data_IF_946103254713
#
_entry.id   IF_946103254713
#
_cell.length_a   1.000
_cell.length_b   1.000
_cell.length_c   1.000
_cell.angle_alpha   90.00
_cell.angle_beta   90.00
_cell.angle_gamma   90.00
#
_symmetry.space_group_name_H-M   'P 1'
#
loop_
_entity.id
_entity.type
_entity.pdbx_description
1 polymer ?
#
# COMPACT_ATOMS: atom_id res chain seq x y z
N UNK A 1 24.47 16.83 -38.65
CA UNK A 1 24.26 17.73 -37.20
C UNK A 1 23.15 17.59 -36.79
N UNK A 2 23.39 16.49 -35.79
CA UNK A 2 24.33 16.17 -34.40
C UNK A 2 22.99 17.13 -33.68
N UNK A 3 22.68 17.09 -32.18
CA UNK A 3 22.54 16.22 -31.16
C UNK A 3 21.31 16.83 -30.01
N UNK A 4 20.56 15.64 -29.75
CA UNK A 4 19.85 15.57 -28.56
C UNK A 4 19.69 14.52 -27.99
N UNK A 5 20.71 14.18 -27.37
CA UNK A 5 20.78 13.62 -26.68
C UNK A 5 20.08 13.18 -25.45
N UNK A 6 19.05 12.61 -24.67
CA UNK A 6 18.51 12.29 -23.71
C UNK A 6 19.22 12.45 -22.48
N UNK A 7 19.08 14.13 -22.16
CA UNK A 7 19.61 13.88 -20.64
C UNK A 7 18.97 13.22 -19.55
N UNK A 8 19.56 12.10 -19.20
CA UNK A 8 19.37 11.42 -18.08
C UNK A 8 20.24 11.61 -16.85
N UNK A 9 20.05 12.32 -15.99
CA UNK A 9 20.14 12.86 -14.94
C UNK A 9 21.78 11.70 -14.45
N UNK A 10 22.37 12.86 -14.38
CA UNK A 10 24.05 11.82 -14.11
C UNK A 10 23.75 11.29 -12.78
N UNK A 11 23.40 11.72 -12.03
CA UNK A 11 22.89 11.25 -10.44
C UNK A 11 22.28 9.64 -10.52
N UNK A 12 21.14 9.16 -11.82
CA UNK A 12 20.22 8.09 -12.10
C UNK A 12 21.71 7.06 -12.22
N UNK A 13 22.54 7.42 -13.03
CA UNK A 13 23.85 6.30 -13.42
C UNK A 13 24.56 6.47 -12.57
N UNK A 14 24.69 6.83 -11.85
CA UNK A 14 25.81 7.22 -10.29
C UNK A 14 24.64 5.84 -9.76
N UNK A 15 23.72 5.99 -9.14
CA UNK A 15 22.35 5.00 -8.65
C UNK A 15 22.53 3.35 -8.92
N UNK A 16 22.32 3.15 -10.60
CA UNK A 16 22.40 1.81 -11.08
C UNK A 16 23.73 1.68 -10.62
N UNK A 17 24.88 1.97 -11.21
CA UNK A 17 26.06 1.13 -10.97
C UNK A 17 25.99 0.68 -9.54
N UNK A 18 25.52 1.75 -8.58
CA UNK A 18 25.61 1.14 -7.07
C UNK A 18 24.84 0.23 -6.57
N UNK A 19 23.48 0.33 -7.13
CA UNK A 19 22.51 -0.64 -7.37
C UNK A 19 23.33 -2.18 -7.64
N UNK A 20 23.64 -1.94 -9.14
CA UNK A 20 24.63 -3.24 -9.31
C UNK A 20 25.79 -3.84 -8.21
N UNK A 21 26.54 -2.65 -7.57
CA UNK A 21 27.10 -3.26 -6.84
C UNK A 21 27.00 -4.18 -5.29
N UNK A 22 25.46 -3.45 -4.63
CA UNK A 22 25.20 -3.41 -4.04
C UNK A 22 24.23 -5.30 -4.15
N UNK A 23 23.93 -5.53 -5.10
CA UNK A 23 23.56 -6.67 -6.04
C UNK A 23 24.36 -7.97 -5.96
N UNK A 24 26.03 -7.31 -6.50
CA UNK A 24 26.97 -8.52 -6.18
C UNK A 24 27.96 -8.84 -4.83
N UNK A 25 27.21 -7.73 -3.92
CA UNK A 25 27.46 -8.21 -2.71
C UNK A 25 26.91 -9.44 -1.92
N UNK A 26 28.29 -10.52 -1.46
CA UNK A 26 27.86 -12.22 -0.90
C UNK A 26 27.11 -11.24 0.86
N UNK A 27 25.52 -11.52 0.71
CA UNK A 27 24.79 -11.41 1.71
C UNK A 27 25.19 -11.60 3.51
N UNK A 28 26.86 -11.82 3.33
CA UNK A 28 27.72 -12.78 4.54
C UNK A 28 27.80 -11.65 5.87
N UNK A 29 27.96 -10.00 5.94
CA UNK A 29 28.00 -9.06 6.23
C UNK A 29 27.75 -7.60 5.71
N UNK A 30 28.45 -6.47 6.52
CA UNK A 30 28.79 -5.34 5.82
C UNK A 30 29.59 -5.32 5.43
N UNK A 31 29.01 -5.03 3.97
CA UNK A 31 30.26 -4.50 2.67
C UNK A 31 30.30 -3.42 2.62
N UNK A 32 31.77 -2.54 2.58
CA UNK A 32 31.85 -1.16 2.83
C UNK A 32 31.95 -0.90 1.29
N UNK A 33 31.01 0.02 0.43
CA UNK A 33 30.94 0.92 -1.05
C UNK A 33 31.71 1.63 -1.10
N UNK A 34 32.30 1.94 -2.68
CA UNK A 34 33.38 2.79 -2.54
C UNK A 34 33.58 4.37 -2.29
N UNK A 35 34.33 4.56 -1.81
CA UNK A 35 34.44 6.25 -1.08
C UNK A 35 33.61 7.60 -2.11
N UNK A 36 32.61 8.51 -1.87
CA UNK A 36 32.23 9.51 -2.70
C UNK A 36 33.30 10.00 -3.29
N UNK A 37 34.37 10.07 -3.18
CA UNK A 37 35.67 11.06 -3.76
C UNK A 37 36.06 9.79 -5.20
N UNK A 38 36.28 8.25 -4.49
CA UNK A 38 36.93 7.34 -5.56
C UNK A 38 35.34 7.41 -6.69
N UNK A 39 34.09 7.25 -6.02
CA UNK A 39 33.33 6.85 -7.77
C UNK A 39 33.27 8.15 -8.05
N UNK A 40 33.26 9.26 -7.93
CA UNK A 40 33.13 10.43 -8.66
C UNK A 40 33.82 10.36 -9.53
N UNK A 41 35.36 10.05 -9.61
CA UNK A 41 36.59 10.25 -10.07
C UNK A 41 36.07 9.07 -11.02
N UNK A 42 35.95 7.91 -10.65
CA UNK A 42 35.68 6.66 -11.54
C UNK A 42 35.02 6.89 -12.89
N UNK A 43 33.56 7.38 -12.21
CA UNK A 43 32.87 7.87 -13.07
C UNK A 43 32.41 9.09 -13.71
N UNK A 44 33.68 10.04 -13.59
CA UNK A 44 33.73 10.80 -14.33
C UNK A 44 32.52 11.89 -13.85
N UNK A 45 31.56 12.27 -12.84
CA UNK A 45 30.93 12.87 -12.28
C UNK A 45 31.14 13.44 -11.26
N UNK A 46 30.01 14.55 -10.84
CA UNK A 46 30.47 15.90 -9.65
C UNK A 46 30.35 15.03 -8.46
N UNK A 47 31.09 15.51 -7.27
CA UNK A 47 30.56 14.91 -6.12
C UNK A 47 29.39 15.04 -5.84
N UNK A 48 29.11 16.20 -5.91
CA UNK A 48 27.64 15.96 -5.36
C UNK A 48 27.01 15.52 -6.43
N UNK A 49 27.11 15.17 -7.74
CA UNK A 49 26.13 13.81 -8.03
C UNK A 49 26.20 12.63 -7.47
N UNK A 50 27.50 12.49 -7.06
CA UNK A 50 27.50 10.68 -6.49
C UNK A 50 26.57 10.99 -4.91
N UNK A 51 26.83 12.05 -4.21
CA UNK A 51 26.04 12.30 -2.74
C UNK A 51 24.85 11.90 -3.19
N UNK A 52 24.40 12.37 -4.20
CA UNK A 52 22.55 11.94 -4.46
C UNK A 52 22.31 11.12 -4.34
N UNK A 53 22.95 10.36 -5.14
CA UNK A 53 22.97 8.86 -5.36
C UNK A 53 23.18 8.06 -4.10
N UNK A 54 24.02 8.27 -3.67
CA UNK A 54 24.30 7.79 -2.37
C UNK A 54 22.65 7.96 -1.64
N UNK A 55 22.41 9.61 -0.96
CA UNK A 55 21.40 10.00 -0.35
C UNK A 55 20.19 8.99 -0.60
N UNK A 56 19.96 9.01 -2.26
CA UNK A 56 18.63 8.31 -2.38
C UNK A 56 18.58 6.85 -2.34
N UNK A 57 19.91 6.02 -2.31
CA UNK A 57 20.24 4.36 -1.47
C UNK A 57 20.67 4.66 -0.24
N UNK A 58 20.24 5.63 0.75
CA UNK A 58 20.62 5.94 1.76
C UNK A 58 19.17 6.04 3.00
N UNK A 59 18.63 6.74 1.77
CA UNK A 59 16.47 7.18 1.98
C UNK A 59 15.72 5.72 1.62
N UNK A 60 16.11 4.92 0.55
CA UNK A 60 15.86 3.70 -0.05
C UNK A 60 15.76 2.58 1.30
N UNK A 61 17.06 2.78 2.86
CA UNK A 61 17.83 1.93 3.11
C UNK A 61 18.57 0.80 2.75
N UNK A 62 19.01 0.86 1.68
CA UNK A 62 19.85 -0.23 0.80
C UNK A 62 21.22 -0.01 1.16
N UNK A 63 21.78 1.56 1.85
CA UNK A 63 22.88 1.67 2.39
C UNK A 63 22.99 2.68 3.84
N UNK A 64 23.90 2.31 4.53
CA UNK A 64 23.75 3.65 5.88
C UNK A 64 25.50 3.86 5.84
N UNK A 65 25.29 5.31 5.75
CA UNK A 65 26.48 6.68 6.32
C UNK A 65 26.89 6.06 7.31
N UNK A 66 27.96 5.85 7.68
CA UNK A 66 28.79 5.80 9.17
C UNK A 66 29.66 7.02 9.52
N UNK A 67 29.22 7.64 9.92
CA UNK A 67 30.29 9.03 10.45
C UNK A 67 31.61 8.98 10.04
N UNK A 68 32.33 9.26 9.18
CA UNK A 68 34.35 9.12 9.53
C UNK A 68 34.41 7.98 8.84
N UNK A 69 33.57 6.45 8.72
CA UNK A 69 34.14 4.99 8.02
C UNK A 69 33.26 5.27 6.59
N UNK A 70 32.64 5.93 5.99
CA UNK A 70 31.84 5.82 4.92
C UNK A 70 30.47 4.88 4.69
N UNK A 71 30.39 4.75 3.38
CA UNK A 71 29.07 3.82 3.09
C UNK A 71 29.21 2.46 3.34
N UNK A 72 27.83 1.90 4.08
CA UNK A 72 28.07 0.40 3.83
C UNK A 72 26.79 -0.14 3.11
N UNK A 73 26.66 -1.51 2.76
CA UNK A 73 25.51 -2.07 2.34
C UNK A 73 24.87 -2.34 3.65
N UNK A 74 23.98 -1.95 3.83
CA UNK A 74 23.31 -2.89 4.84
C UNK A 74 22.76 -3.85 4.14
N UNK A 75 23.43 -5.18 5.32
CA UNK A 75 22.86 -6.36 4.70
C UNK A 75 21.64 -6.65 4.90
N UNK A 76 21.00 -7.49 3.87
CA UNK A 76 19.90 -7.57 4.15
C UNK A 76 19.60 -8.55 5.05
N UNK A 77 19.28 -8.41 6.43
CA UNK A 77 19.81 -9.15 7.25
C UNK A 77 18.65 -10.70 6.78
N UNK A 78 19.07 -11.87 6.90
CA UNK A 78 18.20 -12.65 6.71
C UNK A 78 17.60 -12.90 8.40
N UNK A 79 16.85 -12.18 8.11
CA UNK A 79 15.57 -12.78 9.35
C UNK A 79 15.02 -14.20 8.83
N UNK A 80 15.09 -14.76 9.44
CA UNK A 80 14.17 -15.92 9.55
C UNK A 80 13.10 -14.88 9.17
N UNK A 81 12.52 -15.60 7.72
CA UNK A 81 11.05 -14.96 7.56
C UNK A 81 10.53 -13.83 8.81
N UNK A 82 10.62 -12.69 8.99
CA UNK A 82 10.98 -11.96 9.79
C UNK A 82 9.66 -12.11 10.26
N UNK A 83 9.35 -12.59 11.67
CA UNK A 83 8.09 -12.78 11.94
C UNK A 83 7.63 -11.69 11.64
N UNK A 84 6.39 -11.59 10.73
CA UNK A 84 6.00 -10.11 10.22
C UNK A 84 5.24 -9.35 11.64
N UNK A 85 5.36 -8.05 11.68
CA UNK A 85 5.16 -7.76 13.20
C UNK A 85 3.40 -7.68 13.46
N UNK A 86 3.30 -8.54 14.49
CA UNK A 86 1.53 -9.24 14.98
C UNK A 86 1.25 -7.89 15.05
N UNK A 87 1.40 -6.76 13.87
CA UNK A 87 0.40 -5.50 14.47
C UNK A 87 -1.04 -5.69 13.79
N UNK A 88 -2.03 -5.46 14.95
CA UNK A 88 -3.12 -5.02 14.30
C UNK A 88 -3.14 -3.98 13.13
N UNK A 89 -4.01 -4.14 12.02
CA UNK A 89 -4.20 -3.56 11.12
C UNK A 89 -4.85 -2.06 12.21
N UNK A 90 -4.07 -0.73 11.53
CA UNK A 90 -4.60 0.23 11.98
C UNK A 90 -6.26 0.47 12.19
N UNK A 91 -6.76 0.42 13.11
CA UNK A 91 -7.98 0.77 13.23
C UNK A 91 -9.32 1.78 12.35
N UNK A 92 -10.32 1.29 12.15
CA UNK A 92 -11.28 1.50 11.34
C UNK A 92 -12.16 2.60 11.85
N UNK A 93 -12.52 3.38 11.61
CA UNK A 93 -13.90 4.31 12.50
C UNK A 93 -15.21 3.46 12.19
N UNK A 94 -15.78 3.81 13.35
CA UNK A 94 -17.04 3.19 12.95
C UNK A 94 -17.94 3.47 12.05
N UNK A 95 -18.12 4.11 10.91
CA UNK A 95 -18.96 4.78 10.18
C UNK A 95 -20.17 4.28 9.81
N UNK A 96 -20.83 3.15 9.03
CA UNK A 96 -21.93 2.97 8.77
C UNK A 96 -22.40 1.69 9.65
N UNK A 97 -21.74 0.81 10.39
CA UNK A 97 -22.35 -0.19 11.68
C UNK A 97 -23.35 0.01 11.76
N UNK A 98 -24.08 1.26 12.76
CA UNK A 98 -25.70 1.07 12.77
C UNK A 98 -26.33 1.09 11.83
N UNK A 99 -25.87 2.01 10.69
CA UNK A 99 -26.81 2.19 9.57
C UNK A 99 -27.29 0.26 9.14
N UNK A 100 -25.85 -0.29 9.11
CA UNK A 100 -25.79 -2.02 8.72
C UNK A 100 -26.68 -2.63 9.50
N UNK A 101 -26.71 -2.23 10.62
CA UNK A 101 -27.38 -3.33 11.66
C UNK A 101 -28.41 -2.93 11.53
N UNK A 102 -29.16 -1.68 11.45
CA UNK A 102 -30.35 -1.44 10.82
C UNK A 102 -31.18 -2.32 9.65
N UNK A 103 -30.48 -2.29 8.73
CA UNK A 103 -30.66 -2.68 7.55
C UNK A 103 -30.97 -4.59 7.96
N UNK A 104 -30.36 -5.10 8.80
CA UNK A 104 -29.53 -6.49 9.31
C UNK A 104 -30.92 -6.88 10.04
N UNK A 105 -31.70 -5.83 10.99
CA UNK A 105 -32.94 -6.32 12.06
C UNK A 105 -33.92 -5.97 11.22
N UNK A 106 -33.53 -5.02 10.35
CA UNK A 106 -35.61 -5.17 9.61
C UNK A 106 -35.48 -6.52 8.74
N UNK A 107 -34.33 -6.90 7.50
CA UNK A 107 -34.39 -7.91 7.05
C UNK A 107 -34.24 -9.02 7.90
N UNK A 108 -34.07 -9.19 9.12
CA UNK A 108 -34.33 -10.77 10.22
C UNK A 108 -35.90 -10.43 10.38
N UNK A 109 -36.24 -9.50 10.29
CA UNK A 109 -38.27 -9.43 10.66
C UNK A 109 -38.90 -9.81 9.74
N UNK A 110 -38.23 -9.75 8.39
CA UNK A 110 -39.02 -9.83 7.13
C UNK A 110 -38.98 -11.46 6.51
N UNK A 111 -37.68 -12.12 7.21
CA UNK A 111 -38.09 -13.57 7.22
C UNK A 111 -38.49 -14.01 7.48
N UNK A 112 -40.09 -14.83 6.87
CA UNK A 112 -40.62 -16.04 7.06
C UNK A 112 -39.93 -16.93 6.96
N UNK A 113 -40.11 -17.82 7.57
CA UNK A 113 -39.30 -19.34 7.93
C UNK A 113 -38.86 -20.24 6.42
N UNK A 114 -38.53 -19.36 5.64
CA UNK A 114 -38.16 -20.19 4.89
C UNK A 114 -36.21 -20.79 4.74
N UNK A 115 -36.24 -21.84 4.92
CA UNK A 115 -34.59 -22.03 4.77
C UNK A 115 -34.27 -22.19 3.37
N UNK A 116 -33.67 -21.33 2.50
CA UNK A 116 -33.26 -21.04 1.69
C UNK A 116 -32.02 -21.62 1.90
N UNK A 117 -31.98 -22.38 0.15
CA UNK A 117 -30.55 -23.40 -0.11
C UNK A 117 -29.69 -22.49 -0.28
N UNK A 118 -28.29 -22.66 -0.21
CA UNK A 118 -26.69 -22.46 -0.42
C UNK A 118 -26.71 -21.29 -1.33
N UNK A 119 -27.18 -21.13 -2.27
CA UNK A 119 -27.20 -19.80 -2.58
C UNK A 119 -28.18 -18.59 -2.33
N UNK A 120 -27.78 -18.47 -0.99
CA UNK A 120 -28.29 -17.24 -0.24
C UNK A 120 -28.73 -15.92 -1.22
N UNK A 121 -29.93 -15.29 -1.43
CA UNK A 121 -30.12 -14.45 -2.16
C UNK A 121 -29.43 -12.82 -2.14
N UNK A 122 -28.57 -13.28 -1.48
CA UNK A 122 -27.79 -11.60 -0.37
C UNK A 122 -26.91 -11.81 -1.28
N UNK A 123 -26.06 -12.65 -1.84
CA UNK A 123 -24.84 -13.07 -2.45
C UNK A 123 -25.33 -12.61 -3.69
N UNK A 124 -25.85 -12.93 -4.53
CA UNK A 124 -26.38 -12.42 -5.96
C UNK A 124 -27.15 -11.09 -5.76
N UNK A 125 -26.94 -10.64 -4.91
CA UNK A 125 -28.11 -8.90 -5.03
C UNK A 125 -26.52 -8.31 -4.79
N UNK A 126 -25.58 -8.44 -3.41
CA UNK A 126 -24.20 -7.61 -3.55
C UNK A 126 -23.82 -8.01 -4.69
N UNK A 127 -23.55 -8.69 -5.45
CA UNK A 127 -22.70 -9.05 -6.74
C UNK A 127 -23.19 -8.26 -7.55
N UNK A 128 -24.53 -7.99 -7.94
CA UNK A 128 -24.77 -7.50 -8.93
C UNK A 128 -24.79 -5.80 -8.73
N UNK A 129 -25.07 -5.50 -7.27
CA UNK A 129 -24.82 -4.03 -6.89
C UNK A 129 -23.27 -3.81 -7.01
N UNK A 130 -22.24 -4.33 -7.02
CA UNK A 130 -20.98 -4.28 -7.37
C UNK A 130 -20.28 -4.33 -8.18
N UNK A 131 -21.28 -5.18 -8.84
CA UNK A 131 -20.80 -5.01 -10.98
C UNK A 131 -21.48 -3.76 -11.29
N UNK A 132 -22.54 -3.68 -11.44
CA UNK A 132 -23.32 -2.16 -11.21
C UNK A 132 -22.58 -1.01 -11.05
N UNK A 133 -21.90 -1.19 -9.91
CA UNK A 133 -21.16 0.00 -9.10
C UNK A 133 -20.15 0.40 -10.31
N UNK A 134 -19.12 -1.00 -10.51
CA UNK A 134 -18.03 -0.62 -11.31
C UNK A 134 -18.51 -0.52 -12.91
N UNK A 135 -19.50 -0.83 -13.68
CA UNK A 135 -19.60 -0.52 -14.72
C UNK A 135 -20.15 1.17 -15.11
N UNK A 136 -20.76 1.30 -13.67
CA UNK A 136 -20.81 2.89 -13.79
C UNK A 136 -19.42 3.96 -13.81
N UNK A 137 -17.99 3.54 -13.08
CA UNK A 137 -17.48 3.62 -12.54
C UNK A 137 -16.07 3.69 -13.84
N UNK A 138 -16.59 2.77 -14.87
CA UNK A 138 -15.34 2.54 -15.53
C UNK A 138 -15.76 2.18 -17.06
N UNK A 139 -14.94 2.32 -18.15
CA UNK A 139 -15.57 1.98 -19.32
C UNK A 139 -15.46 0.26 -19.51
N UNK A 140 -15.49 -0.33 -18.66
CA UNK A 140 -15.84 -1.84 -18.66
C UNK A 140 -17.37 -2.00 -18.14
N UNK A 141 -17.64 -3.27 -18.82
CA UNK A 141 -19.04 -3.70 -18.46
C UNK A 141 -18.90 -4.98 -17.69
N UNK A 142 -19.30 -4.83 -15.92
CA UNK A 142 -19.17 -5.80 -15.14
C UNK A 142 -20.40 -6.71 -15.05
N UNK A 143 -20.72 -8.26 -15.14
CA UNK A 143 -21.75 -8.59 -14.90
C UNK A 143 -21.48 -9.46 -13.23
N UNK A 144 -22.56 -10.20 -12.69
CA UNK A 144 -22.04 -10.12 -11.53
C UNK A 144 -21.87 -11.71 -10.86
N UNK A 145 -21.22 -12.47 -11.99
CA UNK A 145 -20.85 -13.50 -12.03
C UNK A 145 -19.06 -13.07 -12.17
N UNK A 146 -18.47 -12.22 -12.88
CA UNK A 146 -17.59 -11.40 -12.70
C UNK A 146 -16.99 -10.77 -11.26
N UNK A 147 -18.08 -11.15 -10.22
CA UNK A 147 -17.46 -10.85 -8.75
C UNK A 147 -17.34 -11.33 -8.46
N UNK A 148 -16.41 -12.24 -7.57
CA UNK A 148 -16.18 -13.23 -6.37
C UNK A 148 -16.02 -12.16 -4.82
N UNK A 149 -16.55 -13.25 -4.21
CA UNK A 149 -16.78 -11.90 -2.29
C UNK A 149 -15.87 -13.25 -1.92
N UNK A 150 -15.32 -12.86 -0.64
CA UNK A 150 -14.11 -13.28 0.01
C UNK A 150 -14.65 -12.90 1.60
N UNK A 151 -14.24 -13.50 2.72
CA UNK A 151 -14.47 -12.79 4.13
C UNK A 151 -14.00 -11.63 4.55
N UNK A 152 -12.71 -11.73 3.88
CA UNK A 152 -11.47 -10.30 4.03
C UNK A 152 -10.67 -10.47 2.47
N UNK A 153 -9.27 -9.36 2.62
CA UNK A 153 -8.70 -9.13 1.77
C UNK A 153 -7.65 -10.44 1.88
N UNK A 154 -7.32 -11.31 2.70
CA UNK A 154 -6.24 -12.03 2.90
C UNK A 154 -6.51 -13.63 1.83
N UNK A 155 -7.87 -14.20 2.38
CA UNK A 155 -8.86 -15.28 1.97
C UNK A 155 -9.34 -14.98 0.40
N UNK A 156 -9.10 -13.90 0.08
CA UNK A 156 -9.64 -13.35 -1.20
C UNK A 156 -8.31 -13.25 -2.18
N UNK A 157 -7.01 -13.04 -1.76
CA UNK A 157 -5.83 -13.08 -2.70
C UNK A 157 -5.06 -14.80 -2.56
N UNK A 158 -5.23 -15.14 -1.40
CA UNK A 158 -5.03 -16.77 -1.01
C UNK A 158 -5.51 -17.80 -2.16
N UNK A 159 -6.61 -17.67 -2.46
CA UNK A 159 -7.68 -17.97 -3.40
C UNK A 159 -7.70 -17.75 -5.05
N UNK A 160 -7.23 -16.16 -5.29
CA UNK A 160 -6.82 -15.97 -6.51
C UNK A 160 -5.81 -17.03 -7.10
N UNK A 161 -4.65 -16.49 -6.20
CA UNK A 161 -3.14 -17.74 -6.55
C UNK A 161 -3.56 -18.70 -6.46
N UNK A 162 -4.65 -19.50 -6.05
CA UNK A 162 -4.88 -20.75 -5.87
C UNK A 162 -5.04 -20.72 -7.39
N UNK A 163 -6.14 -20.09 -7.21
CA UNK A 163 -7.15 -20.43 -9.01
C UNK A 163 -6.26 -20.09 -10.16
N UNK A 164 -5.35 -19.60 -10.19
CA UNK A 164 -4.60 -18.81 -11.09
C UNK A 164 -3.67 -20.09 -11.52
N UNK A 165 -3.35 -20.58 -10.19
CA UNK A 165 -2.23 -21.49 -10.30
C UNK A 165 -0.59 -21.04 -10.18
N UNK A 166 -0.59 -19.65 -9.31
CA UNK A 166 0.86 -18.47 -9.21
C UNK A 166 1.18 -18.46 -8.10
N UNK A 167 1.23 -19.30 -7.04
CA UNK A 167 1.48 -19.72 -5.67
C UNK A 167 3.19 -20.00 -6.32
N UNK A 168 3.72 -19.92 -5.35
CA UNK A 168 5.92 -19.55 -5.81
C UNK A 168 5.97 -18.98 -6.74
N UNK A 169 5.03 -18.34 -7.55
CA UNK A 169 6.03 -17.06 -8.63
C UNK A 169 5.96 -16.11 -8.37
N UNK A 170 6.79 -15.37 -9.20
CA UNK A 170 7.24 -14.44 -9.36
C UNK A 170 5.99 -12.99 -9.27
N UNK A 171 5.58 -12.06 -8.11
CA UNK A 171 5.22 -11.11 -8.68
C UNK A 171 5.84 -9.38 -8.50
N UNK A 172 5.73 -8.79 -9.20
CA UNK A 172 5.92 -7.32 -8.78
C UNK A 172 4.80 -6.65 -8.44
N UNK A 173 5.75 -5.46 -7.44
CA UNK A 173 4.57 -4.69 -6.27
C UNK A 173 5.23 -3.41 -6.75
N UNK A 174 4.66 -2.25 -6.18
CA UNK A 174 5.34 -0.69 -5.56
C UNK A 174 5.45 -0.93 -4.50
N UNK A 175 6.64 0.28 -4.19
CA UNK A 175 7.35 -0.22 -3.02
C UNK A 175 7.68 1.14 -3.13
N UNK A 176 6.90 1.82 -1.38
CA UNK A 176 6.21 1.35 -0.74
C UNK A 176 4.63 0.49 -0.96
N UNK A 177 4.37 -0.44 -0.46
CA UNK A 177 3.41 -1.37 -0.71
C UNK A 177 2.35 -1.28 0.35
N UNK A 178 0.71 -1.73 0.40
CA UNK A 178 -0.23 -2.20 1.11
C UNK A 178 0.12 -3.25 1.61
N UNK A 179 0.75 -3.06 3.42
CA UNK A 179 1.16 -4.38 4.13
C UNK A 179 -0.18 -5.13 4.19
N UNK A 180 -0.85 -5.45 4.01
CA UNK A 180 -2.05 -6.30 3.78
C UNK A 180 -1.45 -7.29 2.73
N UNK A 181 -1.09 -6.69 0.94
CA UNK A 181 -1.03 -7.26 0.15
C UNK A 181 0.34 -8.23 0.47
N UNK A 182 1.17 -7.48 0.91
CA UNK A 182 2.49 -7.83 1.19
C UNK A 182 2.53 -9.03 2.38
N UNK A 183 1.53 -9.17 3.02
CA UNK A 183 1.48 -10.51 4.30
C UNK A 183 1.02 -11.54 2.88
N UNK A 184 -0.30 -11.38 2.40
CA UNK A 184 -1.11 -12.55 1.53
C UNK A 184 0.13 -12.88 0.66
N UNK A 185 1.10 -12.11 0.01
CA UNK A 185 1.59 -12.74 -1.37
C UNK A 185 3.04 -13.43 -0.43
N UNK A 186 3.55 -13.11 0.73
CA UNK A 186 4.50 -13.87 1.63
C UNK A 186 3.93 -15.42 2.36
N UNK A 187 2.55 -15.09 2.45
CA UNK A 187 2.27 -16.22 2.96
C UNK A 187 2.07 -17.33 1.86
N UNK A 188 2.07 -17.05 0.79
CA UNK A 188 1.77 -17.73 -0.80
C UNK A 188 2.84 -18.30 -1.03
N UNK A 189 3.78 -17.75 -0.52
CA UNK A 189 5.45 -17.95 -0.77
C UNK A 189 5.63 -17.47 -2.03
N UNK A 190 4.90 -16.43 -2.47
CA UNK A 190 5.17 -15.49 -3.73
C UNK A 190 6.46 -14.77 -3.49
N UNK A 191 7.95 -14.99 -4.67
CA UNK A 191 8.34 -14.27 -4.92
C UNK A 191 8.24 -12.64 -5.09
N UNK A 192 8.14 -12.25 -4.32
CA UNK A 192 8.27 -10.59 -4.22
C UNK A 192 8.82 -9.65 -4.80
N UNK A 193 8.80 -8.53 -5.99
CA UNK A 193 9.73 -8.03 -6.87
C UNK A 193 9.15 -6.15 -6.08
N UNK A 194 9.89 -6.00 -5.70
CA UNK A 194 9.43 -4.24 -5.81
C UNK A 194 10.23 -3.42 -6.38
N UNK A 195 9.22 -2.86 -7.09
CA UNK A 195 9.48 -1.11 -7.98
C UNK A 195 9.82 0.01 -6.80
N UNK A 196 11.04 0.45 -7.09
CA UNK A 196 10.48 1.87 -6.36
C UNK A 196 10.09 2.87 -7.16
N UNK A 197 9.71 3.94 -6.20
CA UNK A 197 9.06 5.26 -6.94
C UNK A 197 9.73 5.78 -7.68
N UNK A 198 9.23 6.72 -8.82
CA UNK A 198 10.23 7.66 -9.26
C UNK A 198 9.69 9.13 -8.81
N UNK A 199 10.61 10.10 -8.71
CA UNK A 199 10.49 11.46 -8.39
C UNK A 199 9.08 12.52 -8.32
N UNK A 200 8.37 11.46 -8.99
CA UNK A 200 6.81 11.78 -8.97
C UNK A 200 6.04 11.33 -7.76
N UNK A 201 6.64 10.09 -7.02
CA UNK A 201 6.06 9.42 -6.79
C UNK A 201 5.05 8.35 -7.26
N UNK A 202 5.06 7.90 -8.38
CA UNK A 202 4.75 7.29 -9.25
C UNK A 202 5.65 5.58 -9.28
N UNK A 203 5.34 4.30 -9.05
CA UNK A 203 6.06 3.28 -9.80
C UNK A 203 6.95 3.47 -11.13
N UNK A 204 8.40 3.47 -10.56
CA UNK A 204 9.47 3.46 -12.04
C UNK A 204 8.84 2.57 -12.93
N UNK A 205 8.36 3.35 -14.11
CA UNK A 205 8.03 2.60 -15.33
C UNK A 205 9.22 2.01 -16.21
N UNK A 206 10.38 2.58 -15.80
CA UNK A 206 11.58 1.76 -16.48
C UNK A 206 12.46 0.80 -15.84
N UNK A 207 12.14 0.87 -14.34
CA UNK A 207 12.52 -0.19 -13.94
C UNK A 207 11.94 -1.46 -13.58
N UNK A 208 10.28 -1.53 -14.02
CA UNK A 208 8.95 -2.28 -14.25
C UNK A 208 9.36 -2.98 -15.31
N UNK A 209 9.53 -2.44 -16.46
CA UNK A 209 9.68 -2.97 -17.95
C UNK A 209 11.19 -3.47 -17.87
N UNK A 210 12.31 -3.27 -17.08
CA UNK A 210 13.40 -3.86 -16.76
C UNK A 210 13.05 -5.31 -16.47
N UNK A 211 12.37 -5.45 -15.23
CA UNK A 211 11.85 -6.48 -14.58
C UNK A 211 10.87 -7.50 -15.39
N UNK A 212 9.93 -6.71 -16.23
CA UNK A 212 9.07 -7.60 -17.52
C UNK A 212 9.85 -8.05 -18.53
N UNK A 213 11.07 -7.74 -18.97
CA UNK A 213 11.65 -8.10 -19.68
C UNK A 213 12.80 -9.90 -18.69
N UNK A 214 13.08 -9.49 -17.85
CA UNK A 214 14.24 -10.01 -17.32
C UNK A 214 13.55 -11.62 -16.52
N UNK A 215 12.54 -10.99 -15.69
CA UNK A 215 11.98 -12.01 -14.88
C UNK A 215 10.87 -12.47 -15.23
N UNK A 216 10.59 -13.77 -15.07
CA UNK A 216 9.26 -14.87 -15.17
C UNK A 216 8.21 -13.80 -14.20
N UNK A 217 7.63 -12.88 -14.55
CA UNK A 217 6.81 -12.45 -14.18
C UNK A 217 5.01 -12.78 -14.43
N UNK A 218 4.66 -13.21 -13.39
CA UNK A 218 3.47 -13.83 -13.58
C UNK A 218 2.21 -13.02 -13.15
N UNK A 219 2.40 -11.92 -12.37
CA UNK A 219 1.18 -10.77 -11.67
C UNK A 219 1.97 -9.74 -11.38
N UNK A 220 1.62 -8.56 -11.47
CA UNK A 220 1.74 -6.92 -10.87
C UNK A 220 0.50 -6.51 -10.28
N UNK A 221 0.95 -6.24 -8.84
CA UNK A 221 -0.03 -5.18 -7.47
C UNK A 221 -0.07 -4.00 -8.08
N UNK A 222 -0.90 -3.13 -8.19
CA UNK A 222 -0.85 -1.57 -8.59
C UNK A 222 -1.69 -0.71 -8.13
N UNK A 223 -1.70 -0.20 -7.84
CA UNK A 223 -2.44 1.12 -7.13
C UNK A 223 -3.83 1.53 -8.12
N UNK A 224 -5.06 1.52 -8.18
CA UNK A 224 -6.18 1.83 -9.27
C UNK A 224 -5.93 3.28 -9.32
N UNK A 225 -5.84 4.34 -8.08
CA UNK A 225 -5.38 5.76 -8.41
C UNK A 225 -5.11 6.40 -7.40
N UNK A 226 -4.85 5.87 -6.04
CA UNK A 226 -4.45 6.20 -4.62
C UNK A 226 -3.14 5.46 -4.15
N UNK A 227 -2.32 5.68 -4.63
CA UNK A 227 -0.77 4.73 -3.50
C UNK A 227 -0.39 5.45 -2.17
N UNK A 228 -0.80 4.36 -1.62
CA UNK A 228 -1.05 3.97 -0.26
C UNK A 228 0.40 3.73 0.14
N UNK A 229 1.01 3.93 1.33
CA UNK A 229 0.63 4.41 2.11
C UNK A 229 0.91 6.31 2.06
N UNK A 230 1.94 6.67 0.86
CA UNK A 230 2.26 7.61 0.81
C UNK A 230 0.72 8.82 0.26
N UNK A 231 -0.71 8.26 -0.06
CA UNK A 231 -2.17 8.95 -0.20
C UNK A 231 -1.61 9.82 -1.80
N UNK A 232 -0.64 9.32 -2.29
CA UNK A 232 -0.82 9.91 -3.86
C UNK A 232 -1.46 9.57 -4.98
N UNK A 233 -2.59 10.60 -5.47
CA UNK A 233 -3.22 10.07 -7.13
C UNK A 233 -2.31 9.87 -8.31
N UNK A 234 -2.27 8.69 -8.53
CA UNK A 234 -1.44 8.45 -9.74
C UNK A 234 -2.02 8.99 -10.92
N UNK A 235 -1.16 9.61 -11.62
CA UNK A 235 -1.71 10.63 -12.61
C UNK A 235 -2.37 9.87 -14.05
N UNK A 236 -3.27 10.43 -14.73
CA UNK A 236 -3.96 10.39 -15.46
C UNK A 236 -2.62 9.38 -17.19
N UNK A 237 -1.43 10.04 -17.39
CA UNK A 237 -0.32 10.00 -18.06
C UNK A 237 0.58 8.81 -17.85
N UNK A 238 0.37 8.81 -16.27
CA UNK A 238 1.62 7.50 -15.92
C UNK A 238 0.13 5.95 -16.06
N UNK A 239 -0.67 6.09 -16.17
CA UNK A 239 -2.18 4.84 -16.27
C UNK A 239 -1.82 4.48 -17.76
N UNK A 240 -1.98 5.48 -18.55
CA UNK A 240 -1.72 5.25 -19.90
C UNK A 240 -0.64 4.86 -19.90
N UNK A 241 0.70 5.52 -19.62
CA UNK A 241 2.00 4.42 -20.46
C UNK A 241 2.08 3.80 -19.53
N UNK A 242 1.24 3.21 -18.12
CA UNK A 242 1.74 1.66 -17.82
C UNK A 242 0.82 0.33 -18.53
N UNK A 243 -0.25 0.89 -19.15
CA UNK A 243 -1.52 0.37 -19.76
C UNK A 243 -0.64 0.30 -21.01
N UNK A 244 -0.22 0.99 -21.95
CA UNK A 244 0.81 0.68 -22.91
C UNK A 244 1.93 -0.39 -22.74
N UNK A 245 2.89 -0.10 -21.40
CA UNK A 245 3.68 -1.30 -21.10
C UNK A 245 3.10 -2.97 -21.08
N UNK A 246 2.20 -2.77 -20.46
CA UNK A 246 1.15 -4.18 -20.30
C UNK A 246 0.49 -4.71 -21.15
N UNK A 247 -0.01 -4.19 -22.24
CA UNK A 247 -0.22 -4.25 -23.54
C UNK A 247 0.99 -5.36 -24.16
N UNK A 248 1.90 -5.23 -23.79
CA UNK A 248 3.59 -5.76 -24.58
C UNK A 248 3.62 -6.69 -23.58
N UNK A 249 3.08 -7.25 -22.92
CA UNK A 249 3.69 -8.59 -21.65
C UNK A 249 1.76 -9.35 -21.05
N UNK A 250 1.99 -10.51 -21.55
CA UNK A 250 0.99 -11.25 -21.03
C UNK A 250 1.03 -11.58 -19.59
N UNK A 251 0.83 -10.46 -18.67
CA UNK A 251 0.53 -10.59 -17.02
C UNK A 251 -0.46 -10.02 -16.50
N UNK A 252 -0.74 -10.68 -15.49
CA UNK A 252 -1.89 -10.54 -14.76
C UNK A 252 -1.70 -9.62 -14.09
N UNK A 253 -2.81 -8.25 -14.06
CA UNK A 253 -2.89 -7.11 -13.57
C UNK A 253 -3.71 -7.08 -12.19
N UNK A 254 -3.40 -7.25 -11.26
CA UNK A 254 -4.33 -7.25 -9.79
C UNK A 254 -4.45 -5.61 -9.79
N UNK A 255 -5.38 -4.94 -9.80
CA UNK A 255 -5.26 -3.35 -9.47
C UNK A 255 -5.73 -3.17 -8.20
N UNK A 256 -5.34 -2.81 -7.27
CA UNK A 256 -5.60 -2.24 -5.43
C UNK A 256 -6.24 -1.14 -5.55
N UNK A 257 -7.75 -1.71 -5.07
CA UNK A 257 -8.57 -0.54 -5.16
C UNK A 257 -8.95 -0.28 -3.95
N UNK A 258 -8.73 -1.39 -2.89
CA UNK A 258 -8.85 -0.85 -1.10
C UNK A 258 -9.10 0.52 -0.57
N UNK A 259 -8.43 1.60 -1.87
CA UNK A 259 -8.22 2.68 -0.70
C UNK A 259 -8.71 3.86 -1.66
N UNK A 260 -9.14 3.64 -2.57
CA UNK A 260 -9.09 4.63 -4.11
C UNK A 260 -10.39 5.17 -3.72
N UNK A 261 -11.34 4.97 -3.25
CA UNK A 261 -12.90 5.99 -2.11
C UNK A 261 -12.28 7.10 -1.48
N UNK A 262 -11.18 6.86 -0.62
CA UNK A 262 -10.65 7.84 0.07
C UNK A 262 -10.09 9.07 -0.48
N UNK A 263 -9.83 9.05 -1.67
CA UNK A 263 -9.21 10.25 -2.50
C UNK A 263 -9.73 12.10 -2.12
N UNK A 264 -9.62 12.71 -1.23
CA UNK A 264 -10.03 13.80 -0.63
C UNK A 264 -11.27 14.61 -1.57
N UNK A 265 -10.91 14.90 -2.95
CA UNK A 265 -11.32 15.52 -3.80
C UNK A 265 -12.69 14.37 -5.01
N UNK A 266 -12.91 13.37 -4.07
CA UNK A 266 -13.69 12.39 -4.46
C UNK A 266 -12.74 11.68 -5.74
N UNK A 267 -13.03 10.40 -5.88
CA UNK A 267 -12.24 9.12 -7.15
C UNK A 267 -11.83 10.30 -8.50
N UNK A 268 -10.84 9.81 -8.96
CA UNK A 268 -10.95 10.36 -10.55
C UNK A 268 -11.72 9.71 -11.23
N UNK A 269 -12.13 10.30 -12.59
CA UNK A 269 -13.07 9.78 -13.34
C UNK A 269 -12.37 8.23 -13.98
N UNK A 270 -11.20 8.53 -14.41
CA UNK A 270 -10.58 7.08 -14.74
C UNK A 270 -9.99 6.27 -13.75
N UNK A 271 -9.21 5.45 -14.07
CA UNK A 271 -8.88 4.35 -13.23
C UNK A 271 -7.70 3.35 -13.86
N UNK A 272 -6.79 3.15 -13.40
CA UNK A 272 -5.81 2.12 -14.39
C UNK A 272 -6.81 0.58 -15.09
N UNK A 273 -7.88 0.53 -14.54
CA UNK A 273 -8.64 -0.65 -15.63
C UNK A 273 -8.98 -0.10 -16.73
N UNK A 274 -9.02 1.15 -16.95
CA UNK A 274 -9.38 1.93 -17.95
C UNK A 274 -8.65 1.58 -19.10
N UNK A 275 -7.22 1.34 -18.84
CA UNK A 275 -5.77 1.41 -19.87
C UNK A 275 -5.47 0.10 -20.12
N UNK A 276 -6.24 -1.30 -19.65
CA UNK A 276 -5.43 -2.56 -19.47
C UNK A 276 -6.44 -3.76 -20.31
N UNK A 277 -6.04 -4.12 -20.77
CA UNK A 277 -6.71 -5.38 -21.48
C UNK A 277 -7.48 -6.19 -20.28
N UNK A 278 -9.01 -5.88 -20.17
CA UNK A 278 -10.03 -7.36 -19.74
C UNK A 278 -9.47 -8.36 -19.27
N UNK A 279 -8.55 -8.67 -20.38
CA UNK A 279 -8.64 -10.62 -20.50
C UNK A 279 -7.57 -10.48 -19.40
N UNK A 280 -6.59 -10.03 -18.94
CA UNK A 280 -5.42 -9.43 -17.83
C UNK A 280 -5.59 -9.35 -16.70
N UNK A 281 -7.10 -8.38 -16.24
CA UNK A 281 -7.11 -7.33 -15.14
C UNK A 281 -8.30 -8.19 -14.00
N UNK A 282 -7.47 -7.79 -13.12
CA UNK A 282 -8.59 -8.48 -12.10
C UNK A 282 -8.47 -6.85 -11.04
N UNK A 283 -9.62 -6.78 -10.56
CA UNK A 283 -9.85 -5.36 -9.70
C UNK A 283 -9.80 -5.89 -8.15
N UNK A 284 -9.05 -5.31 -6.98
CA UNK A 284 -9.74 -5.74 -5.72
C UNK A 284 -10.12 -4.69 -5.08
N UNK A 285 -11.50 -4.75 -4.20
CA UNK A 285 -11.17 -3.76 -3.13
C UNK A 285 -12.34 -4.78 -1.92
N UNK A 286 -12.42 -3.78 -1.16
CA UNK A 286 -13.15 -4.04 0.42
C UNK A 286 -14.38 -3.65 0.98
N UNK A 287 -15.47 -3.65 1.48
CA UNK A 287 -16.09 -2.78 2.29
C UNK A 287 -15.63 -2.49 3.62
N UNK A 288 -14.81 -2.49 4.34
CA UNK A 288 -14.31 -2.17 5.61
C UNK A 288 -13.87 -0.70 5.80
N UNK A 289 -13.09 -0.70 4.41
CA UNK A 289 -12.84 1.42 4.67
C UNK A 289 -13.79 2.21 4.22
N UNK A 290 -14.99 1.65 3.87
CA UNK A 290 -16.33 2.40 3.57
C UNK A 290 -17.38 2.22 4.92
N UNK A 291 -17.62 1.10 5.33
CA UNK A 291 -18.61 0.97 6.20
C UNK A 291 -18.16 0.56 7.56
N UNK A 292 -17.10 0.11 7.73
CA UNK A 292 -16.45 -0.25 9.46
C UNK A 292 -15.70 -1.91 9.00
N UNK A 293 -15.34 -2.02 10.26
CA UNK A 293 -14.59 -3.47 10.72
C UNK A 293 -15.80 -4.75 10.90
N UNK A 294 -16.98 -4.47 11.00
CA UNK A 294 -18.00 -4.84 10.71
C UNK A 294 -18.40 -5.56 9.40
N UNK A 295 -17.95 -4.87 8.67
CA UNK A 295 -17.87 -5.66 6.69
C UNK A 295 -16.94 -5.91 6.54
N UNK A 296 -15.79 -6.48 7.15
CA UNK A 296 -14.66 -7.07 6.83
C UNK A 296 -14.40 -8.24 5.60
N UNK A 297 -15.71 -7.27 4.60
CA UNK A 297 -15.91 -8.65 3.24
C UNK A 297 -15.39 -7.69 2.21
N UNK A 298 -14.00 -8.93 1.49
CA UNK A 298 -13.77 -8.40 0.19
C UNK A 298 -13.66 -8.67 -0.85
N UNK A 299 -14.14 -8.38 -2.15
CA UNK A 299 -14.65 -8.58 -3.69
C UNK A 299 -13.44 -8.62 -4.52
N UNK A 300 -13.78 -9.26 -5.59
CA UNK A 300 -12.62 -9.22 -6.84
C UNK A 300 -13.71 -9.29 -8.19
N UNK A 301 -13.07 -8.60 -8.86
CA UNK A 301 -13.81 -8.42 -10.22
C UNK A 301 -12.59 -9.23 -11.17
N UNK A 302 -13.01 -10.23 -12.09
CA UNK A 302 -12.13 -10.73 -12.91
C UNK A 302 -13.23 -11.42 -14.18
N UNK A 303 -12.58 -11.35 -15.34
CA UNK A 303 -13.61 -11.98 -16.47
C UNK A 303 -12.93 -13.74 -16.55
N UNK A 304 -12.32 -14.37 -15.56
CA UNK A 304 -11.70 -15.72 -15.38
C UNK A 304 -12.79 -16.52 -15.42
N UNK A 305 -12.93 -17.82 -16.13
CA UNK A 305 -14.04 -18.25 -15.31
C UNK A 305 -13.79 -19.39 -14.30
N UNK A 306 -12.17 -20.08 -13.98
CA UNK A 306 -12.10 -20.48 -13.24
C UNK A 306 -11.45 -19.69 -12.02
N UNK A 307 -11.94 -18.53 -11.67
CA UNK A 307 -12.24 -17.47 -10.35
C UNK A 307 -13.40 -17.93 -9.63
N UNK A 308 -14.79 -18.16 -10.59
CA UNK A 308 -15.79 -18.27 -10.43
C UNK A 308 -15.80 -20.20 -9.64
N UNK A 309 -14.82 -20.79 -10.53
CA UNK A 309 -15.17 -21.99 -9.39
C UNK A 309 -13.67 -22.45 -8.57
N UNK A 310 -13.08 -21.61 -8.59
CA UNK A 310 -12.42 -21.28 -7.53
C UNK A 310 -12.98 -21.30 -6.19
N UNK A 311 -13.75 -19.99 -6.20
CA UNK A 311 -14.16 -19.42 -5.09
C UNK A 311 -15.33 -20.17 -5.10
N UNK A 312 -16.16 -21.01 -5.56
CA UNK A 312 -17.21 -21.59 -5.33
C UNK A 312 -16.97 -23.33 -4.62
N UNK A 313 -15.82 -23.47 -4.86
CA UNK A 313 -15.37 -24.47 -4.20
C UNK A 313 -14.44 -24.22 -2.90
N UNK A 314 -14.32 -22.98 -2.68
CA UNK A 314 -13.67 -22.55 -1.06
C UNK A 314 -15.07 -22.26 -0.42
N UNK A 315 -16.13 -22.59 -0.84
CA UNK A 315 -17.33 -21.99 -0.31
C UNK A 315 -17.61 -21.24 0.65
N UNK A 316 -16.67 -20.06 0.97
CA UNK A 316 -16.98 -19.16 2.40
C UNK A 316 -18.29 -18.97 2.74
N UNK A 317 -18.36 -18.80 4.04
CA UNK A 317 -19.66 -18.97 4.70
C UNK A 317 -19.66 -17.08 5.17
N UNK A 318 -20.05 -16.57 3.94
CA UNK A 318 -20.60 -15.55 4.75
C UNK A 318 -22.13 -15.46 4.97
N UNK A 319 -22.26 -14.02 5.95
CA UNK A 319 -23.25 -14.03 6.65
C UNK A 319 -24.09 -13.40 5.38
N UNK A 320 -25.49 -13.93 5.27
CA UNK A 320 -26.33 -13.64 4.15
C UNK A 320 -26.99 -12.23 4.17
N UNK A 321 -27.74 -12.10 5.76
CA UNK A 321 -27.88 -11.10 6.11
C UNK A 321 -27.20 -10.05 6.02
N UNK A 322 -26.12 -9.78 6.43
CA UNK A 322 -25.21 -8.65 6.38
C UNK A 322 -24.68 -8.34 4.89
N UNK A 323 -24.68 -9.63 3.76
CA UNK A 323 -24.44 -9.41 2.30
C UNK A 323 -25.69 -8.75 1.71
N UNK A 324 -26.46 -8.92 2.58
CA UNK A 324 -28.16 -8.72 1.64
C UNK A 324 -28.32 -6.84 2.60
N UNK A 325 -28.14 -6.57 3.61
CA UNK A 325 -27.70 -5.21 3.86
C UNK A 325 -27.09 -4.28 3.33
N UNK A 326 -25.64 -4.69 3.01
CA UNK A 326 -24.70 -4.11 1.98
C UNK A 326 -25.12 -3.80 0.68
N UNK A 327 -25.70 -4.74 0.02
CA UNK A 327 -26.18 -4.79 -0.74
C UNK A 327 -27.51 -3.88 -0.92
N UNK A 328 -28.63 -3.35 0.00
CA UNK A 328 -29.50 -2.34 0.32
C UNK A 328 -28.39 -0.96 0.23
N UNK A 329 -27.64 -1.03 1.26
CA UNK A 329 -27.08 0.36 1.21
C UNK A 329 -26.17 1.03 0.13
N UNK A 330 -25.52 0.11 -1.31
CA UNK A 330 -24.79 0.09 -1.74
C UNK A 330 -26.03 1.13 -3.06
N UNK A 331 -27.06 0.05 -3.24
CA UNK A 331 -28.33 0.80 -4.06
C UNK A 331 -28.99 1.34 -3.47
N UNK A 332 -28.88 2.02 -2.74
CA UNK A 332 -29.66 3.17 -1.92
C UNK A 332 -28.60 4.00 -2.23
N UNK A 333 -27.49 4.20 -2.30
CA UNK A 333 -26.34 5.36 -2.44
C UNK A 333 -25.78 5.69 -0.79
N UNK A 334 -26.40 4.50 -0.02
CA UNK A 334 -26.05 5.33 1.55
C UNK A 334 -24.36 5.23 2.14
N UNK A 335 -23.77 4.36 1.30
CA UNK A 335 -22.45 3.71 1.21
C UNK A 335 -22.17 5.51 0.48
N UNK A 336 -22.16 5.87 -0.56
CA UNK A 336 -21.59 6.76 -1.55
C UNK A 336 -21.58 7.88 -0.50
N UNK A 337 -22.73 8.81 -0.34
CA UNK A 337 -23.19 9.59 0.72
C UNK A 337 -22.23 9.47 1.97
N UNK A 338 -21.67 8.75 2.65
CA UNK A 338 -21.01 8.37 3.58
C UNK A 338 -19.68 8.65 3.19
N UNK A 339 -19.06 8.50 2.23
CA UNK A 339 -17.63 8.20 1.52
C UNK A 339 -17.74 9.84 0.97
N UNK A 340 -18.47 10.75 1.21
CA UNK A 340 -18.45 12.29 0.85
C UNK A 340 -17.80 12.80 2.50
N UNK A 341 -18.92 12.42 3.37
CA UNK A 341 -18.38 12.58 4.81
C UNK A 341 -16.65 12.79 4.92
N UNK A 342 -17.08 10.88 4.76
CA UNK A 342 -15.55 10.54 5.36
C UNK A 342 -14.56 11.36 4.65
N UNK A 343 -14.57 11.37 3.38
CA UNK A 343 -13.40 12.61 2.75
C UNK A 343 -13.08 13.72 3.57
N UNK A 344 -13.95 14.35 3.91
CA UNK A 344 -13.80 15.21 4.31
C UNK A 344 -12.97 15.14 5.67
N UNK A 345 -13.56 14.81 6.09
CA UNK A 345 -13.28 14.00 7.78
C UNK A 345 -11.47 14.11 7.53
N UNK A 346 -11.44 12.54 7.20
CA UNK A 346 -9.67 12.47 6.76
C UNK A 346 -8.87 13.39 6.28
N UNK A 347 -9.17 14.35 5.62
CA UNK A 347 -8.73 15.27 4.93
C UNK A 347 -8.28 16.32 6.20
N UNK A 348 -9.11 16.40 6.58
CA UNK A 348 -9.16 17.59 7.93
C UNK A 348 -8.19 17.34 9.61
N UNK A 349 -8.35 15.44 9.52
CA UNK A 349 -7.95 15.00 10.02
C UNK A 349 -6.23 14.69 10.13
N UNK A 350 -5.67 14.05 8.77
CA UNK A 350 -4.59 14.31 8.00
C UNK A 350 -3.99 15.54 8.16
N UNK A 351 -4.73 16.72 7.92
CA UNK A 351 -3.91 18.36 7.75
C UNK A 351 -3.57 18.94 9.11
N UNK A 352 -4.29 18.23 10.39
CA UNK A 352 -4.17 18.55 11.53
C UNK A 352 -2.64 17.61 12.21
N UNK A 353 -2.91 16.30 11.72
CA UNK A 353 -1.84 15.58 12.14
C UNK A 353 -0.90 16.33 11.94
N UNK A 354 -0.27 16.61 10.19
CA UNK A 354 0.78 17.15 9.51
C UNK A 354 1.55 18.56 10.13
N UNK A 355 0.21 18.83 11.05
CA UNK A 355 0.58 20.59 11.55
C UNK A 355 1.32 20.15 12.50
N UNK A 356 0.49 19.57 13.88
CA UNK A 356 1.15 19.04 14.98
C UNK A 356 2.78 18.36 14.71
N UNK A 357 3.16 17.70 13.78
CA UNK A 357 4.15 16.87 13.64
C UNK A 357 5.16 17.73 13.17
N UNK A 358 4.72 18.99 12.20
CA UNK A 358 5.13 19.76 12.14
C UNK A 358 6.10 20.72 13.01
N UNK A 359 4.87 21.19 13.45
CA UNK A 359 4.95 21.98 14.98
C UNK A 359 6.31 21.30 15.86
N UNK A 360 5.77 20.39 16.18
CA UNK A 360 6.53 19.30 17.13
C UNK A 360 7.91 18.81 16.75
N UNK A 361 8.27 18.79 15.35
CA UNK A 361 9.50 18.14 15.07
C UNK A 361 10.27 19.17 14.01
N UNK A 362 9.22 20.02 13.42
CA UNK A 362 10.10 20.71 12.52
C UNK A 362 10.86 20.10 11.29
N UNK A 363 12.03 20.65 10.74
CA UNK A 363 13.10 20.17 9.99
C UNK A 363 13.54 18.28 10.49
N UNK A 364 13.55 17.94 11.52
CA UNK A 364 13.77 16.58 12.18
C UNK A 364 12.48 15.56 11.43
N UNK A 365 11.45 15.74 10.77
CA UNK A 365 10.13 15.76 9.75
C UNK A 365 10.63 15.61 8.14
N UNK A 366 10.07 15.17 7.40
CA UNK A 366 9.55 15.78 6.23
C UNK A 366 8.49 14.82 6.21
N UNK A 367 7.23 15.36 5.52
CA UNK A 367 5.92 14.47 5.40
C UNK A 367 5.37 15.45 4.08
N UNK A 368 4.88 14.68 3.47
CA UNK A 368 3.74 15.37 2.50
C UNK A 368 2.29 15.18 2.37
N UNK A 369 1.71 16.37 2.42
CA UNK A 369 -0.20 16.37 2.73
C UNK A 369 -0.39 15.55 1.58
N UNK A 370 -1.07 14.27 1.89
CA UNK A 370 -1.75 13.42 0.79
C UNK A 370 -2.82 14.11 0.60
N UNK A 371 -3.48 13.41 -1.11
CA UNK A 371 -4.18 13.58 -1.70
C UNK A 371 -5.64 12.93 -1.34
N UNK A 372 -4.81 12.01 -0.64
CA UNK A 372 -6.00 11.01 -0.55
C UNK A 372 -5.76 9.70 1.07
N UNK A 373 -6.62 9.12 1.52
CA UNK A 373 -6.37 8.16 2.40
C UNK A 373 -6.66 8.26 3.97
N UNK A 374 -6.36 7.54 4.48
CA UNK A 374 -6.28 7.63 6.32
C UNK A 374 -4.78 7.52 7.09
N UNK A 375 -3.83 7.56 6.52
CA UNK A 375 -2.75 7.58 6.59
C UNK A 375 -1.78 8.77 6.04
N UNK A 376 -0.87 9.77 7.05
CA UNK A 376 -0.04 10.17 6.84
C UNK A 376 1.19 9.70 6.94
N UNK A 377 2.14 9.97 5.49
CA UNK A 377 3.39 8.74 5.34
C UNK A 377 4.76 9.74 5.93
N UNK A 378 5.32 9.65 6.82
CA UNK A 378 6.21 10.51 7.78
C UNK A 378 7.82 9.90 7.33
N UNK A 379 8.52 10.70 6.98
CA UNK A 379 9.94 10.53 7.53
C UNK A 379 10.60 11.10 8.73
N UNK A 380 11.52 10.42 9.51
CA UNK A 380 12.19 11.01 10.20
C UNK A 380 13.42 10.66 10.19
N UNK A 381 14.66 11.69 10.30
CA UNK A 381 16.07 11.87 9.96
C UNK A 381 16.47 10.03 10.68
N UNK A 382 16.19 9.51 11.38
CA UNK A 382 16.94 8.65 12.04
C UNK A 382 15.81 7.32 12.00
N UNK A 383 16.42 5.97 12.12
CA UNK A 383 15.80 4.74 12.21
C UNK A 383 15.00 4.90 13.47
N UNK A 384 13.79 4.16 13.87
CA UNK A 384 12.97 4.48 14.82
C UNK A 384 12.98 3.65 15.82
N UNK A 385 12.60 3.96 17.04
CA UNK A 385 13.01 2.67 18.38
C UNK A 385 11.48 2.26 18.02
N UNK A 386 10.73 1.41 17.30
CA UNK A 386 9.44 0.99 17.03
C UNK A 386 8.65 0.70 18.10
N UNK A 387 9.35 -0.82 19.25
CA UNK A 387 9.30 -0.86 20.66
C UNK A 387 8.50 0.33 21.67
N UNK A 388 9.53 1.41 21.51
CA UNK A 388 8.92 3.02 22.55
C UNK A 388 7.92 3.39 21.93
N UNK A 389 7.98 3.57 20.42
CA UNK A 389 7.11 4.48 20.34
C UNK A 389 5.45 3.63 20.00
N UNK A 390 5.18 2.24 19.84
CA UNK A 390 4.28 2.06 20.19
C UNK A 390 3.75 1.88 21.89
N UNK A 391 4.62 2.05 22.20
CA UNK A 391 4.22 1.68 24.18
C UNK A 391 4.18 3.26 24.30
N UNK A 392 4.70 4.47 23.77
CA UNK A 392 4.06 5.50 23.86
C UNK A 392 3.05 6.04 23.42
N UNK A 393 2.50 5.75 22.23
CA UNK A 393 1.00 6.06 21.90
C UNK A 393 0.11 4.59 22.47
N UNK A 394 0.70 4.00 22.86
CA UNK A 394 -0.83 2.83 23.65
C UNK A 394 -1.27 3.50 24.17
N UNK A 395 -3.20 3.14 23.82
CA UNK A 395 -3.99 4.10 24.72
C UNK A 395 -4.18 5.54 23.77
N UNK A 396 -3.70 5.55 23.26
CA UNK A 396 -4.27 6.68 22.18
C UNK A 396 -4.82 6.77 20.70
N UNK A 397 -5.52 7.93 21.10
CA UNK A 397 -6.27 7.74 19.14
C UNK A 397 -4.97 8.19 18.07
N UNK A 398 -3.64 8.18 18.44
CA UNK A 398 -3.06 8.41 17.04
C UNK A 398 -2.39 7.02 17.16
N UNK A 399 -2.48 6.17 16.05
CA UNK A 399 -1.81 5.20 15.61
C UNK A 399 -0.56 5.07 14.67
N UNK A 400 0.40 4.51 14.66
CA UNK A 400 1.14 4.46 14.00
C UNK A 400 1.46 3.15 13.40
N UNK A 401 2.01 2.51 12.25
CA UNK A 401 2.99 1.66 11.65
C UNK A 401 4.09 2.04 11.63
N UNK A 402 5.12 1.03 11.56
CA UNK A 402 6.84 1.20 11.25
C UNK A 402 6.31 1.01 9.62
N UNK A 403 7.11 1.85 9.21
CA UNK A 403 7.49 1.90 7.45
C UNK A 403 8.30 0.38 6.78
N UNK A 404 8.96 -0.07 7.77
CA UNK A 404 9.57 -1.82 7.26
C UNK A 404 8.04 -2.34 6.75
N UNK A 405 6.94 -2.54 7.43
CA UNK A 405 5.48 -3.47 7.00
C UNK A 405 5.29 -2.70 5.81
N UNK A 406 5.69 -1.87 4.90
CA UNK A 406 5.27 -1.24 3.69
C UNK A 406 6.31 -2.10 2.75
N UNK A 407 7.42 -3.05 2.75
CA UNK A 407 8.43 -3.11 2.41
C UNK A 407 9.16 -4.97 2.18
N UNK A 408 8.63 -6.30 2.11
CA UNK A 408 9.37 -7.29 2.48
C UNK A 408 10.73 -7.00 2.58
N UNK A 409 11.58 -6.15 1.71
CA UNK A 409 13.47 -6.31 1.89
C UNK A 409 13.42 -5.16 2.92
N UNK A 410 13.11 -5.01 4.07
CA UNK A 410 13.59 -4.09 5.38
C UNK A 410 13.72 -2.84 5.21
N UNK A 411 12.73 -1.96 4.09
CA UNK A 411 13.03 -0.95 3.49
C UNK A 411 12.25 -0.07 4.84
N UNK A 412 12.49 1.52 4.23
CA UNK A 412 11.66 2.58 5.19
C UNK A 412 11.66 2.38 6.40
N UNK A 413 12.57 2.47 7.34
CA UNK A 413 13.12 2.12 8.65
C UNK A 413 13.22 3.05 9.64
N UNK A 414 13.14 4.42 9.00
CA UNK A 414 12.93 5.82 9.00
C UNK A 414 11.76 6.51 9.38
N UNK A 415 10.59 5.70 8.39
CA UNK A 415 9.17 6.15 8.14
C UNK A 415 8.47 5.35 9.49
N UNK A 416 7.15 6.45 9.44
CA UNK A 416 5.83 5.99 9.73
C UNK A 416 4.76 6.31 9.08
N UNK A 417 3.48 5.28 8.72
CA UNK A 417 2.14 5.36 8.55
C UNK A 417 1.96 5.58 9.89
N UNK A 418 0.92 6.87 9.91
CA UNK A 418 0.41 7.61 11.21
C UNK A 418 -1.04 7.80 10.85
N UNK A 419 -1.80 7.59 11.37
CA UNK A 419 -3.47 8.06 11.77
C UNK A 419 -4.16 8.45 12.58
N UNK A 420 -4.61 9.36 12.85
CA UNK A 420 -5.73 10.16 14.03
C UNK A 420 -6.90 10.15 13.71
N UNK A 421 -7.74 9.50 14.48
CA UNK A 421 -8.48 9.09 14.75
C UNK A 421 -9.51 9.33 15.83
N UNK A 422 -8.82 10.41 16.63
CA UNK A 422 -9.09 11.51 18.17
C UNK A 422 -10.52 12.41 17.05
N UNK A 423 -10.81 13.12 18.26
CA UNK A 423 -11.75 14.37 17.59
C UNK A 423 -11.36 15.47 18.54
N UNK A 424 -10.32 15.03 19.49
CA UNK A 424 -9.96 16.08 20.27
C UNK A 424 -8.43 17.29 19.92
N UNK A 425 -8.25 18.22 19.25
CA UNK A 425 -6.66 18.59 19.00
C UNK A 425 -6.10 18.38 20.30
N UNK A 426 -6.05 18.62 21.69
CA UNK A 426 -5.15 18.59 22.75
C UNK A 426 -4.96 17.16 23.15
N UNK A 427 -5.56 16.17 22.88
CA UNK A 427 -5.18 14.56 22.80
C UNK A 427 -4.19 14.44 21.78
N UNK A 428 -4.17 14.82 20.50
CA UNK A 428 -3.49 15.00 19.33
C UNK A 428 -1.62 15.50 19.44
N UNK A 429 -2.00 16.22 20.70
CA UNK A 429 -1.15 16.99 20.56
C UNK A 429 -0.11 16.48 21.84
N UNK A 430 -0.56 16.48 23.08
CA UNK A 430 0.06 15.23 23.81
C UNK A 430 0.54 13.90 23.53
N UNK A 431 -0.39 13.11 22.45
CA UNK A 431 0.10 12.22 21.88
C UNK A 431 1.21 12.15 21.17
N UNK A 432 1.79 13.77 20.25
CA UNK A 432 2.79 13.88 19.62
C UNK A 432 3.96 14.34 20.70
N UNK A 433 3.51 15.29 21.66
CA UNK A 433 4.58 15.20 22.67
C UNK A 433 4.93 13.84 23.10
N UNK A 434 4.60 12.98 23.75
CA UNK A 434 4.73 11.74 24.04
C UNK A 434 5.63 11.20 22.88
N UNK A 435 5.42 11.03 21.88
CA UNK A 435 6.24 10.25 20.42
C UNK A 435 7.20 11.19 20.49
N UNK A 436 7.46 12.28 20.67
CA UNK A 436 8.87 13.50 21.06
C UNK A 436 10.14 13.13 22.00
N UNK A 437 9.35 12.78 22.82
CA UNK A 437 9.85 12.21 24.38
C UNK A 437 10.80 10.60 24.27
N UNK A 438 9.99 10.31 23.74
CA UNK A 438 10.94 8.73 22.91
C UNK A 438 12.20 9.04 21.67
N UNK A 439 11.85 9.76 21.25
CA UNK A 439 12.65 10.14 20.43
C UNK A 439 13.80 11.24 20.55
N UNK A 440 13.60 11.43 21.69
CA UNK A 440 14.33 12.87 22.08
C UNK A 440 15.84 11.79 23.27
N UNK A 441 14.99 10.83 23.78
CA UNK A 441 15.75 10.19 24.75
C UNK A 441 16.78 9.45 24.24
N UNK A 442 16.99 9.20 22.94
CA UNK A 442 17.92 8.54 22.20
C UNK A 442 18.81 9.70 21.46
N UNK A 443 18.69 10.77 21.24
CA UNK A 443 19.40 11.70 21.03
C UNK A 443 20.72 12.34 21.99
N UNK A 444 19.94 11.93 23.19
CA UNK A 444 20.65 12.23 23.94
C UNK A 444 21.81 11.64 24.73
N UNK A 445 21.77 10.56 24.29
CA UNK A 445 23.03 9.25 24.84
C UNK A 445 24.59 9.63 24.05
N UNK A 446 25.42 10.00 23.92
CA UNK A 446 26.07 10.34 23.36
C UNK A 446 27.03 8.50 23.70
N UNK A 447 27.08 7.81 23.03
CA UNK A 447 27.85 6.50 22.95
C UNK A 447 29.23 6.72 23.96
N UNK A 448 29.58 6.28 25.43
CA UNK A 448 31.01 6.93 25.76
C UNK A 448 31.20 7.71 26.75
N UNK A 449 30.76 7.22 28.18
CA UNK A 449 31.34 7.21 29.52
C UNK A 449 31.20 6.28 30.54
N UNK A 450 31.96 5.17 30.16
CA UNK A 450 32.05 4.68 31.55
C UNK A 450 32.96 4.98 32.38
N UNK A 451 32.18 5.10 33.55
CA UNK A 451 33.20 5.40 34.81
C UNK A 451 35.04 4.82 35.30
#
# INVERSE_FOLDING_TARGET
MEQSGSGEFAYRKVYRYLEALIDQVPHSGPCRLPSLRVLARRLRVSLATVQSAYSLLEEEGRVQCLPRSGYYVQGAAKGDAAAMPRQAPLPVQPMLERTLFTHERRLARQRTHSVAPWDAPGSARLRNAIAERYTRSSHQYWRAEDVQLAPDVQALLETLLAALALQGGTVVVHSPCCWQVLRALARADMRVLEVPLDTRGNPDLRALARLLASEPVCMLVMPSCLGMPQGRLVSLHYQQQLGQLLGQHPVWLLENDLDSEHCYSGPPNTRLRDWVDPRWLLVMGAFDAAVGSEAPYAYLLGHDAGLTRAFAERAFRLAPLRLQALAHMLGKGEIEAQLVRLRTDLQKRMQCLARELQLQFGQRVVLETPEGGRTLWVRFRQPLPWEGIAAALAGSALHALPGEQFSLQGRYQQYLAMAWLGDHPGELQQAVERLAQVLELRCGRPAGATP
#
